data_IF_376190194269
#
_entry.id   IF_376190194269
#
_cell.length_a   1.000
_cell.length_b   1.000
_cell.length_c   1.000
_cell.angle_alpha   90.00
_cell.angle_beta   90.00
_cell.angle_gamma   90.00
#
_symmetry.space_group_name_H-M   'P 1'
#
loop_
_entity.id
_entity.type
_entity.pdbx_description
1 polymer ?
#
# COMPACT_ATOMS: atom_id res chain seq x y z
N UNK A 1 -13.57 4.25 -25.01
CA UNK A 1 -13.06 4.04 -23.83
C UNK A 1 -11.51 2.80 -24.09
N UNK A 2 -10.24 3.33 -23.50
CA UNK A 2 -9.51 2.38 -23.28
C UNK A 2 -9.74 1.70 -22.18
N UNK A 3 -9.03 0.00 -23.16
CA UNK A 3 -9.56 -0.84 -21.80
C UNK A 3 -8.50 -0.70 -20.88
N UNK A 4 -9.01 -1.06 -19.98
CA UNK A 4 -8.23 -1.24 -18.39
C UNK A 4 -6.77 -2.40 -18.52
N UNK A 5 -6.92 -3.31 -18.79
CA UNK A 5 -6.30 -4.21 -19.37
C UNK A 5 -5.14 -3.99 -19.84
N UNK A 6 -5.42 -2.73 -21.19
CA UNK A 6 -4.28 -2.10 -21.93
C UNK A 6 -3.77 -0.55 -21.37
N UNK A 7 -4.53 -0.25 -20.87
CA UNK A 7 -3.81 1.07 -19.40
C UNK A 7 -2.64 0.49 -18.85
N UNK A 8 -3.06 -0.83 -18.40
CA UNK A 8 -2.49 -1.23 -17.34
C UNK A 8 -1.22 -1.89 -17.79
N UNK A 9 -1.18 -2.99 -19.14
CA UNK A 9 0.13 -3.15 -19.82
C UNK A 9 0.98 -2.29 -20.18
N UNK A 10 0.55 -1.16 -20.56
CA UNK A 10 1.41 0.10 -21.15
C UNK A 10 2.20 1.05 -19.89
N UNK A 11 1.61 0.06 -18.82
CA UNK A 11 1.86 1.15 -17.68
C UNK A 11 1.50 2.68 -16.87
N UNK A 12 0.15 2.60 -17.79
CA UNK A 12 -0.37 3.74 -17.40
C UNK A 12 -0.96 4.32 -16.42
N UNK A 13 -1.64 3.05 -15.74
CA UNK A 13 -2.45 3.00 -14.66
C UNK A 13 -1.17 2.47 -13.42
N UNK A 14 -0.90 3.27 -12.62
CA UNK A 14 -0.24 3.17 -11.76
C UNK A 14 -1.09 3.22 -10.31
N UNK A 15 -1.59 2.55 -9.71
CA UNK A 15 -2.35 2.47 -8.35
C UNK A 15 -2.00 3.37 -7.22
N UNK A 16 -0.51 3.06 -7.46
CA UNK A 16 0.05 3.73 -5.59
C UNK A 16 0.68 5.07 -6.33
N UNK A 17 0.37 5.30 -7.85
CA UNK A 17 0.73 7.01 -7.60
C UNK A 17 0.03 8.12 -7.78
N UNK A 18 -0.03 8.24 -5.63
CA UNK A 18 -0.64 9.12 -5.03
C UNK A 18 0.20 9.90 -4.16
N UNK A 19 0.14 11.26 -4.04
CA UNK A 19 0.45 11.52 -3.19
C UNK A 19 -0.29 12.06 -1.79
N UNK A 20 0.48 12.06 -0.57
CA UNK A 20 -0.27 12.97 0.32
C UNK A 20 -1.04 14.21 0.24
N UNK A 21 -2.24 14.64 0.79
CA UNK A 21 -3.12 15.97 0.44
C UNK A 21 -1.79 16.79 1.54
N UNK A 22 -2.14 18.33 0.48
CA UNK A 22 -1.61 19.14 1.23
C UNK A 22 -2.33 19.63 2.61
N UNK A 23 -1.44 19.72 3.60
CA UNK A 23 -1.60 19.82 4.76
C UNK A 23 -2.33 18.78 5.83
N UNK A 24 -2.12 17.52 5.29
CA UNK A 24 -3.00 16.34 5.98
C UNK A 24 -1.79 16.16 7.10
N UNK A 25 -2.57 15.43 7.94
CA UNK A 25 -1.94 14.77 9.53
C UNK A 25 -0.77 13.90 8.83
N UNK A 26 -0.63 12.94 7.99
CA UNK A 26 -0.03 11.87 7.16
C UNK A 26 1.35 13.08 6.39
N UNK A 27 1.20 14.02 5.81
CA UNK A 27 2.23 14.65 5.35
C UNK A 27 2.94 15.12 6.44
N UNK A 28 2.65 16.14 7.54
CA UNK A 28 3.23 16.62 8.47
C UNK A 28 3.89 15.58 9.39
N UNK A 29 3.24 14.05 9.71
CA UNK A 29 3.93 13.21 10.34
C UNK A 29 5.39 12.81 9.04
N UNK A 30 5.31 12.66 8.31
CA UNK A 30 6.19 12.11 7.02
C UNK A 30 7.10 13.21 7.03
N UNK A 31 7.01 14.86 7.00
CA UNK A 31 7.83 15.79 7.43
C UNK A 31 9.05 15.96 8.56
N UNK A 32 8.00 15.47 9.63
CA UNK A 32 8.75 15.70 11.06
C UNK A 32 9.82 14.38 11.11
N UNK A 33 8.99 12.91 10.63
CA UNK A 33 10.05 11.79 10.62
C UNK A 33 11.31 12.09 9.79
N UNK A 34 11.19 12.45 8.59
CA UNK A 34 12.11 13.36 7.40
C UNK A 34 13.52 13.88 8.58
N UNK A 35 12.59 15.53 9.34
CA UNK A 35 13.95 16.15 10.04
C UNK A 35 14.13 15.25 11.19
N UNK A 36 13.78 14.62 12.01
CA UNK A 36 14.19 13.99 12.94
C UNK A 36 15.63 13.02 11.98
N UNK A 37 15.20 12.81 11.44
CA UNK A 37 15.77 11.39 10.55
C UNK A 37 16.91 12.32 10.20
N UNK A 38 17.14 13.83 9.71
CA UNK A 38 18.53 14.35 9.34
C UNK A 38 18.98 15.02 10.43
N UNK A 39 18.40 15.01 11.45
CA UNK A 39 19.02 15.66 12.75
C UNK A 39 19.82 14.86 13.77
N UNK A 40 19.08 13.42 13.58
CA UNK A 40 20.14 12.60 14.29
C UNK A 40 21.36 12.21 13.03
N UNK A 41 21.16 11.73 11.85
CA UNK A 41 21.88 11.94 10.50
C UNK A 41 23.28 12.98 11.32
N UNK A 42 23.13 13.93 11.37
CA UNK A 42 23.74 15.09 11.91
C UNK A 42 24.80 14.66 12.95
N UNK A 43 24.08 14.28 13.61
CA UNK A 43 24.29 14.16 15.58
C UNK A 43 25.46 13.16 15.75
N UNK A 44 24.88 11.84 15.09
CA UNK A 44 25.78 10.70 15.56
C UNK A 44 26.94 10.69 14.56
N UNK A 45 27.91 9.95 14.80
CA UNK A 45 29.15 9.70 14.07
C UNK A 45 30.03 8.18 14.44
N UNK A 46 30.69 7.75 13.27
CA UNK A 46 31.16 6.19 13.33
C UNK A 46 29.89 5.24 13.55
N UNK A 47 30.09 3.88 14.55
CA UNK A 47 29.69 3.00 14.74
C UNK A 47 28.19 3.31 14.68
N UNK A 48 27.59 4.28 15.56
CA UNK A 48 26.09 4.79 16.34
C UNK A 48 25.68 5.35 14.41
N UNK A 49 26.38 5.90 14.24
CA UNK A 49 25.26 6.77 12.45
C UNK A 49 25.40 5.65 11.69
N UNK A 50 26.28 4.44 11.46
CA UNK A 50 26.33 3.38 10.59
C UNK A 50 25.19 2.56 11.25
N UNK A 51 24.47 2.42 12.42
CA UNK A 51 23.64 1.31 13.39
C UNK A 51 22.68 1.93 12.49
N UNK A 52 22.23 3.50 13.01
CA UNK A 52 21.03 4.34 12.77
C UNK A 52 20.58 4.01 11.24
N UNK A 53 21.38 4.16 10.40
CA UNK A 53 21.33 4.32 8.84
C UNK A 53 20.59 2.96 8.40
N UNK A 54 21.63 1.69 9.54
CA UNK A 54 21.23 0.15 9.09
C UNK A 54 19.73 0.27 9.32
N UNK A 55 19.44 0.90 10.52
CA UNK A 55 17.84 0.27 11.59
C UNK A 55 16.82 0.95 10.46
N UNK A 56 17.17 2.55 9.73
CA UNK A 56 16.22 3.22 8.78
C UNK A 56 15.84 2.48 7.25
N UNK A 57 17.08 1.81 7.08
CA UNK A 57 16.85 1.38 5.48
C UNK A 57 15.98 -0.06 6.21
N UNK A 58 16.27 -1.11 7.20
CA UNK A 58 15.70 -2.10 7.06
C UNK A 58 14.36 -2.09 7.97
N UNK A 59 13.81 -0.44 8.72
CA UNK A 59 12.48 0.22 8.55
C UNK A 59 11.77 0.31 7.57
N UNK A 60 12.13 1.27 6.73
CA UNK A 60 12.13 1.09 5.13
C UNK A 60 12.15 -0.09 4.13
N UNK A 61 12.82 -1.32 4.39
CA UNK A 61 12.24 -2.80 3.59
C UNK A 61 11.10 -3.40 4.15
N UNK A 62 10.96 -2.79 5.63
CA UNK A 62 9.73 -3.44 6.93
C UNK A 62 8.66 -3.04 6.17
N UNK A 63 8.34 -1.54 5.81
CA UNK A 63 7.39 -0.91 5.91
C UNK A 63 6.84 -1.47 4.13
N UNK A 64 7.81 -1.38 3.32
CA UNK A 64 7.40 -1.65 1.73
C UNK A 64 7.20 -2.92 1.61
N UNK A 65 7.74 -4.10 2.08
CA UNK A 65 6.90 -5.52 2.42
C UNK A 65 5.29 -5.38 3.11
N UNK A 66 5.49 -4.36 3.94
CA UNK A 66 3.74 -4.64 4.83
C UNK A 66 3.41 -3.74 3.68
N UNK A 67 3.59 -3.08 2.90
CA UNK A 67 2.79 -2.14 1.79
C UNK A 67 2.10 -3.13 0.52
N UNK A 68 3.32 -4.00 0.69
CA UNK A 68 2.78 -5.02 -0.92
C UNK A 68 2.10 -5.62 -0.31
N UNK A 69 2.08 -6.80 1.25
CA UNK A 69 1.20 -7.51 1.07
C UNK A 69 -0.26 -6.90 0.99
N UNK A 70 -0.37 -5.86 2.41
CA UNK A 70 -1.64 -5.44 2.10
C UNK A 70 -1.90 -4.83 0.60
N UNK A 71 -1.64 -4.55 -0.59
CA UNK A 71 -1.89 -4.55 -1.92
C UNK A 71 -2.29 -5.21 -1.78
N UNK A 72 -1.38 -6.74 -1.92
CA UNK A 72 -1.73 -7.92 -2.79
C UNK A 72 -3.26 -8.89 -2.57
N UNK A 73 -3.34 -8.59 -0.97
CA UNK A 73 -4.32 -9.38 0.04
C UNK A 73 -6.00 -8.02 -0.24
N UNK A 74 -5.44 -7.02 -0.60
CA UNK A 74 -6.88 -5.70 -1.26
C UNK A 74 -7.52 -5.92 -2.16
N UNK A 75 -6.31 -6.23 -3.24
CA UNK A 75 -6.57 -6.61 -5.13
C UNK A 75 -7.34 -8.05 -4.43
N UNK A 76 -7.16 -8.89 -3.72
CA UNK A 76 -7.37 -10.44 -3.83
C UNK A 76 -9.05 -10.51 -3.53
N UNK A 77 -9.19 -10.02 -2.33
CA UNK A 77 -10.19 -9.47 -1.55
C UNK A 77 -11.16 -8.77 -2.90
N UNK A 78 -11.22 -7.70 -3.02
CA UNK A 78 -11.93 -7.17 -4.37
C UNK A 78 -12.46 -8.19 -5.52
N UNK A 79 -11.42 -8.80 -6.10
CA UNK A 79 -11.78 -9.60 -7.08
C UNK A 79 -12.24 -10.81 -6.28
N UNK A 80 -12.32 -11.52 -5.22
CA UNK A 80 -13.42 -12.15 -4.80
C UNK A 80 -14.91 -11.81 -4.43
N UNK A 81 -14.63 -10.40 -3.87
CA UNK A 81 -15.83 -9.94 -3.59
C UNK A 81 -16.91 -10.22 -4.99
N UNK A 82 -16.44 -9.83 -6.20
CA UNK A 82 -16.59 -9.34 -7.59
C UNK A 82 -17.42 -10.67 -8.11
N UNK A 83 -16.53 -12.16 -7.73
CA UNK A 83 -16.73 -13.14 -7.99
C UNK A 83 -17.74 -13.77 -7.73
N UNK A 84 -17.84 -13.33 -6.02
CA UNK A 84 -19.05 -14.19 -4.84
C UNK A 84 -20.24 -13.26 -5.52
N UNK A 85 -20.29 -12.12 -5.41
CA UNK A 85 -21.42 -11.42 -6.02
C UNK A 85 -22.41 -11.58 -7.30
N UNK A 86 -21.05 -11.68 -8.22
CA UNK A 86 -21.86 -11.23 -9.97
C UNK A 86 -21.64 -12.81 -10.49
N UNK A 87 -20.40 -14.01 -9.98
CA UNK A 87 -20.26 -15.24 -10.55
C UNK A 87 -20.95 -16.53 -9.84
N UNK A 88 -21.04 -16.29 -8.76
CA UNK A 88 -21.41 -16.96 -7.62
C UNK A 88 -23.19 -17.32 -7.30
N UNK A 89 -23.61 -17.93 -7.30
CA UNK A 89 -25.31 -18.38 -6.89
C UNK A 89 -25.15 -19.22 -5.77
N UNK A 90 -23.80 -19.89 -5.68
CA UNK A 90 -23.79 -20.68 -3.95
C UNK A 90 -23.99 -19.83 -3.13
N UNK A 91 -24.91 -19.79 -2.21
CA UNK A 91 -25.38 -19.21 -0.90
C UNK A 91 -25.97 -20.54 -0.25
N UNK A 92 -25.10 -20.43 1.12
CA UNK A 92 -26.07 -21.34 2.23
C UNK A 92 -27.39 -21.31 2.58
N UNK A 93 -28.08 -20.61 1.89
CA UNK A 93 -29.73 -20.66 2.43
C UNK A 93 -30.35 -20.76 0.69
N UNK A 94 -31.43 -21.99 1.03
CA UNK A 94 -32.39 -22.39 -0.32
C UNK A 94 -33.32 -21.07 -0.84
N UNK A 95 -33.36 -21.16 -1.78
CA UNK A 95 -34.81 -20.12 -2.31
C UNK A 95 -35.94 -20.88 -2.11
N UNK A 96 -36.88 -20.01 -1.17
CA UNK A 96 -38.31 -20.54 -1.12
C UNK A 96 -39.29 -20.42 -2.20
N UNK A 97 -38.77 -19.12 -3.22
CA UNK A 97 -39.78 -18.80 -4.49
C UNK A 97 -39.22 -20.04 -5.30
N UNK A 98 -40.14 -20.51 -5.36
CA UNK A 98 -40.04 -21.75 -6.60
C UNK A 98 -40.26 -20.83 -7.96
N UNK A 99 -39.22 -20.59 -8.71
CA UNK A 99 -39.47 -20.29 -10.13
C UNK A 99 -40.73 -21.08 -11.29
#
# INVERSE_FOLDING_TARGET
>A
MANFLEELYFGNLDPQARGYRKDSHILKVSENINEMEEKLTQRLNGEEKKLFLDFCNAYGELMGDTGLDSFIVGFRLGAKMIFDTFCSDDAPFESYLKE
#
